data_IF_159521711250
#
_entry.id   IF_159521711250
#
_cell.length_a   1.000
_cell.length_b   1.000
_cell.length_c   1.000
_cell.angle_alpha   90.00
_cell.angle_beta   90.00
_cell.angle_gamma   90.00
#
_symmetry.space_group_name_H-M   'P 1'
#
loop_
_entity.id
_entity.type
_entity.pdbx_description
1 polymer ?
#
# COMPACT_ATOMS: atom_id res chain seq x y z
N UNK A 1 -42.92 4.92 14.27
CA UNK A 1 -42.39 4.18 13.09
C UNK A 1 -42.09 2.84 13.63
N UNK A 2 -42.90 2.08 13.27
CA UNK A 2 -42.68 0.77 13.89
C UNK A 2 -41.57 -0.10 12.95
N UNK A 3 -40.49 -0.32 13.42
CA UNK A 3 -39.38 -1.04 12.33
C UNK A 3 -39.33 -2.60 13.10
N UNK A 4 -40.67 -2.65 12.13
CA UNK A 4 -40.32 -5.15 11.79
C UNK A 4 -38.82 -4.97 11.19
N UNK A 5 -38.51 -5.58 11.89
CA UNK A 5 -37.02 -6.40 11.64
C UNK A 5 -37.85 -7.91 10.62
N UNK A 6 -37.83 -7.72 9.47
CA UNK A 6 -38.14 -9.66 8.99
C UNK A 6 -36.67 -9.80 9.08
N UNK A 7 -36.29 -10.62 9.87
CA UNK A 7 -34.93 -11.29 9.74
C UNK A 7 -34.66 -12.32 8.48
N UNK A 8 -34.15 -12.13 7.51
CA UNK A 8 -33.97 -13.06 6.46
C UNK A 8 -32.25 -13.20 6.63
N UNK A 9 -32.47 -14.62 6.19
CA UNK A 9 -30.20 -15.01 6.88
C UNK A 9 -29.98 -14.77 5.75
N UNK A 10 -30.48 -14.55 4.84
CA UNK A 10 -29.28 -13.75 3.66
C UNK A 10 -28.86 -12.69 4.15
N UNK A 11 -29.31 -11.50 5.29
CA UNK A 11 -28.70 -10.19 5.91
C UNK A 11 -27.69 -10.15 6.88
N UNK A 12 -27.68 -11.73 7.15
CA UNK A 12 -26.63 -12.36 7.85
C UNK A 12 -25.35 -12.93 7.32
N UNK A 13 -25.72 -13.91 6.56
CA UNK A 13 -25.05 -14.92 5.67
C UNK A 13 -24.18 -13.96 4.24
N UNK A 14 -25.01 -12.71 4.50
CA UNK A 14 -23.90 -12.56 2.77
C UNK A 14 -22.74 -11.26 3.64
N UNK A 15 -23.24 -10.77 4.55
CA UNK A 15 -22.28 -10.11 5.12
C UNK A 15 -20.62 -11.53 5.51
N UNK A 16 -21.18 -11.90 6.27
CA UNK A 16 -20.30 -12.90 7.13
C UNK A 16 -19.73 -13.48 5.79
N UNK A 17 -19.68 -14.05 4.78
CA UNK A 17 -19.13 -14.74 3.80
C UNK A 17 -18.80 -13.71 3.24
N UNK A 18 -18.94 -12.86 2.78
CA UNK A 18 -18.35 -11.51 2.21
C UNK A 18 -16.89 -11.09 2.78
N UNK A 19 -17.38 -10.89 3.97
CA UNK A 19 -16.30 -10.51 5.10
C UNK A 19 -15.15 -11.43 4.96
N UNK A 20 -15.84 -12.80 4.83
CA UNK A 20 -14.38 -13.82 4.95
C UNK A 20 -13.70 -14.02 3.34
N UNK A 21 -14.71 -13.95 2.44
CA UNK A 21 -14.45 -13.99 0.64
C UNK A 21 -12.89 -12.45 0.74
N UNK A 22 -13.28 -11.29 1.76
CA UNK A 22 -12.47 -10.12 0.97
C UNK A 22 -11.33 -10.61 1.56
N UNK A 23 -11.24 -10.74 2.97
CA UNK A 23 -10.02 -11.01 3.81
C UNK A 23 -8.89 -12.05 2.59
N UNK A 24 -10.00 -13.31 2.15
CA UNK A 24 -8.94 -14.46 1.70
C UNK A 24 -8.48 -13.41 0.16
N UNK A 25 -9.35 -12.90 -1.01
CA UNK A 25 -9.19 -12.15 -1.89
C UNK A 25 -7.68 -10.92 -1.50
N UNK A 26 -8.30 -10.37 -0.43
CA UNK A 26 -7.05 -9.00 -0.30
C UNK A 26 -5.56 -9.87 0.16
N UNK A 27 -5.60 -11.31 1.03
CA UNK A 27 -4.40 -12.40 1.42
C UNK A 27 -3.81 -12.16 0.36
N UNK A 28 -4.58 -12.90 -0.55
CA UNK A 28 -4.06 -13.84 -1.38
C UNK A 28 -3.13 -12.28 -2.75
N UNK A 29 -4.07 -11.72 -2.51
CA UNK A 29 -3.35 -10.17 -3.89
C UNK A 29 -1.99 -9.86 -3.29
N UNK A 30 -2.14 -9.80 -1.86
CA UNK A 30 -1.00 -9.21 -1.24
C UNK A 30 -0.20 -9.90 -1.38
N UNK A 31 -0.14 -11.66 -0.87
CA UNK A 31 0.77 -12.52 -1.66
C UNK A 31 1.57 -12.75 -2.85
N UNK A 32 0.62 -12.34 -3.87
CA UNK A 32 1.28 -12.17 -5.41
C UNK A 32 1.69 -11.29 -5.43
N UNK A 33 1.36 -10.22 -4.96
CA UNK A 33 1.75 -9.04 -5.04
C UNK A 33 3.75 -8.75 -4.87
N UNK A 34 3.94 -8.97 -3.63
CA UNK A 34 5.20 -9.34 -2.92
C UNK A 34 6.08 -10.37 -3.46
N UNK A 35 5.27 -11.62 -4.66
CA UNK A 35 5.93 -12.25 -5.16
C UNK A 35 6.33 -11.89 -6.33
N UNK A 36 5.25 -11.23 -7.01
CA UNK A 36 5.62 -10.17 -8.42
C UNK A 36 6.75 -9.20 -8.95
N UNK A 37 7.30 -8.65 -7.83
CA UNK A 37 8.52 -8.27 -7.32
C UNK A 37 8.80 -6.82 -8.09
N UNK A 38 7.92 -6.68 -9.20
CA UNK A 38 8.08 -5.79 -10.04
C UNK A 38 6.83 -5.17 -10.42
N UNK A 39 6.65 -4.50 -11.31
CA UNK A 39 5.15 -3.64 -12.20
C UNK A 39 4.10 -3.98 -11.79
N UNK A 40 4.29 -5.62 -11.73
CA UNK A 40 2.57 -6.15 -11.48
C UNK A 40 2.53 -6.59 -10.47
N UNK A 41 3.26 -6.06 -9.12
CA UNK A 41 2.81 -5.59 -7.97
C UNK A 41 2.08 -4.44 -7.68
N UNK A 42 2.39 -3.43 -8.57
CA UNK A 42 1.79 -2.38 -8.26
C UNK A 42 0.70 -2.09 -9.34
N UNK A 43 0.82 -2.85 -10.12
CA UNK A 43 -1.22 -3.21 -10.94
C UNK A 43 -1.97 -4.08 -10.14
N UNK A 44 -1.42 -4.76 -9.23
CA UNK A 44 -2.16 -5.49 -8.36
C UNK A 44 -2.57 -4.89 -7.25
N UNK A 45 -1.53 -3.88 -6.51
CA UNK A 45 -2.39 -3.23 -5.60
C UNK A 45 -2.84 -1.69 -6.08
N UNK A 46 -3.09 -1.39 -7.81
CA UNK A 46 -4.15 -0.63 -8.18
C UNK A 46 -5.69 -1.30 -8.36
N UNK A 47 -5.40 -2.30 -8.66
CA UNK A 47 -6.90 -3.53 -8.64
C UNK A 47 -8.11 -2.96 -7.70
N UNK A 48 -9.53 -2.76 -7.86
CA UNK A 48 -10.58 -2.79 -6.96
C UNK A 48 -10.73 -3.88 -5.90
N UNK A 49 -9.80 -4.44 -5.56
CA UNK A 49 -9.82 -5.76 -4.41
C UNK A 49 -10.93 -5.49 -3.13
N UNK A 50 -10.99 -5.00 -2.40
CA UNK A 50 -12.07 -4.52 -1.37
C UNK A 50 -13.71 -4.11 -2.23
N UNK A 51 -13.25 -3.17 -2.87
CA UNK A 51 -14.31 -2.46 -3.27
C UNK A 51 -14.84 -3.20 -3.84
N UNK A 52 -14.59 -4.12 -5.37
CA UNK A 52 -15.08 -5.13 -5.69
C UNK A 52 -15.91 -5.93 -5.10
N UNK A 53 -15.32 -6.52 -4.13
CA UNK A 53 -15.65 -7.85 -3.01
C UNK A 53 -16.84 -7.17 -2.15
N UNK A 54 -16.44 -5.81 -1.46
CA UNK A 54 -18.09 -5.14 -1.22
C UNK A 54 -19.10 -4.90 -2.25
N UNK A 55 -18.93 -4.14 -3.33
CA UNK A 55 -20.08 -3.99 -4.00
C UNK A 55 -20.90 -5.29 -4.70
N UNK A 56 -19.86 -6.71 -4.95
CA UNK A 56 -20.67 -7.59 -5.24
C UNK A 56 -21.32 -7.81 -3.89
N UNK A 57 -21.12 -7.99 -2.75
CA UNK A 57 -21.85 -8.32 -1.50
C UNK A 57 -23.01 -7.45 -1.54
N UNK A 58 -22.89 -6.01 -1.37
CA UNK A 58 -24.12 -5.39 -1.67
C UNK A 58 -25.23 -5.68 -2.79
N UNK A 59 -24.54 -5.94 -4.46
CA UNK A 59 -25.51 -6.82 -5.29
C UNK A 59 -26.37 -8.13 -5.03
N UNK A 60 -25.75 -8.71 -3.45
CA UNK A 60 -26.29 -10.19 -3.58
C UNK A 60 -27.24 -9.39 -2.57
N UNK A 61 -27.32 -8.62 -1.53
CA UNK A 61 -27.87 -7.94 -0.66
C UNK A 61 -29.10 -7.31 -0.99
N UNK A 62 -29.11 -6.77 -2.33
CA UNK A 62 -29.94 -5.63 -2.66
C UNK A 62 -30.56 -6.43 -3.97
N UNK A 63 -32.16 -6.75 -3.68
CA UNK A 63 -32.95 -7.32 -4.74
C UNK A 63 -33.18 -6.29 -6.29
N UNK A 64 -33.00 -5.38 -5.52
CA UNK A 64 -33.26 -4.64 -6.77
C UNK A 64 -32.55 -3.35 -7.02
N UNK A 65 -32.47 -3.38 -8.67
CA UNK A 65 -31.43 -3.18 -9.63
C UNK A 65 -31.06 -1.28 -9.59
N UNK A 66 -32.25 -0.44 -9.23
CA UNK A 66 -32.42 1.49 -8.59
C UNK A 66 -31.20 1.68 -7.35
N UNK A 67 -31.55 0.35 -6.29
CA UNK A 67 -30.90 0.62 -5.30
C UNK A 67 -29.74 0.41 -5.47
N UNK A 68 -29.48 -0.89 -6.01
CA UNK A 68 -27.57 -1.13 -6.70
C UNK A 68 -27.22 -0.10 -7.02
N UNK A 69 -27.69 0.61 -7.92
CA UNK A 69 -26.77 1.82 -8.48
C UNK A 69 -26.69 2.88 -8.13
N UNK A 70 -27.82 3.50 -7.16
CA UNK A 70 -27.48 4.50 -6.04
C UNK A 70 -26.25 4.24 -5.33
N UNK A 71 -26.26 2.62 -4.11
CA UNK A 71 -25.29 2.46 -3.92
C UNK A 71 -24.27 2.76 -4.68
N UNK A 72 -23.34 2.31 -6.19
CA UNK A 72 -22.66 2.27 -6.81
C UNK A 72 -22.30 3.97 -7.75
N UNK A 73 -23.03 4.17 -7.55
CA UNK A 73 -23.24 5.96 -8.36
C UNK A 73 -22.66 6.85 -7.20
N UNK A 74 -22.97 6.26 -6.02
CA UNK A 74 -22.20 7.04 -4.47
C UNK A 74 -20.77 7.18 -4.88
N UNK A 75 -20.34 5.85 -5.04
CA UNK A 75 -18.86 5.36 -4.63
C UNK A 75 -17.72 6.31 -4.89
N UNK A 76 -17.83 7.52 -6.50
CA UNK A 76 -17.00 7.92 -6.64
C UNK A 76 -16.97 9.34 -5.89
N UNK A 77 -17.60 9.58 -5.56
CA UNK A 77 -17.94 10.68 -4.09
C UNK A 77 -16.72 10.38 -3.11
N UNK A 78 -16.80 9.27 -2.45
CA UNK A 78 -16.13 8.46 -1.27
C UNK A 78 -14.83 8.26 -2.30
N UNK A 79 -14.62 7.93 -3.14
CA UNK A 79 -13.18 8.01 -4.02
C UNK A 79 -12.18 9.08 -4.28
N UNK A 80 -13.44 10.50 -4.33
CA UNK A 80 -12.81 11.57 -3.97
C UNK A 80 -12.05 11.99 -2.74
N UNK A 81 -13.23 11.69 -1.73
CA UNK A 81 -12.30 11.69 -0.52
C UNK A 81 -11.19 10.85 -0.31
N UNK A 82 -11.31 9.89 -0.37
CA UNK A 82 -10.15 8.50 -0.19
C UNK A 82 -8.72 9.57 -0.87
N UNK A 83 -8.78 9.81 -2.18
CA UNK A 83 -7.80 11.00 -2.76
C UNK A 83 -7.28 11.98 -1.96
N UNK A 84 -8.42 12.66 -1.61
CA UNK A 84 -8.14 14.08 -0.64
C UNK A 84 -7.48 13.45 0.77
N UNK A 85 -7.56 12.24 1.31
CA UNK A 85 -7.19 11.44 2.68
C UNK A 85 -5.54 11.06 2.12
N UNK A 86 -5.17 10.11 1.20
CA UNK A 86 -4.27 10.01 0.69
C UNK A 86 -2.97 11.47 0.58
N UNK A 87 -3.63 12.64 -0.07
CA UNK A 87 -3.43 13.51 -0.07
C UNK A 87 -2.39 14.03 1.55
N UNK A 88 -3.08 13.81 2.35
CA UNK A 88 -3.15 14.55 3.67
C UNK A 88 -1.83 13.56 3.94
N UNK A 89 -1.83 12.31 3.69
CA UNK A 89 -0.88 11.40 4.06
C UNK A 89 0.62 11.49 3.25
N UNK A 90 0.56 12.41 2.10
CA UNK A 90 1.22 12.57 1.71
C UNK A 90 2.32 14.19 1.88
N UNK A 91 1.18 15.02 2.11
CA UNK A 91 1.42 16.54 2.32
C UNK A 91 1.69 16.73 3.95
N UNK A 92 0.66 16.85 4.41
CA UNK A 92 0.80 16.44 6.39
C UNK A 92 2.23 16.78 6.45
N UNK A 93 2.54 15.21 6.45
CA UNK A 93 4.36 14.91 7.05
C UNK A 93 5.32 15.99 6.83
N UNK A 94 5.46 16.63 5.42
CA UNK A 94 6.69 17.24 5.07
C UNK A 94 6.50 18.46 5.36
N UNK A 95 5.01 18.72 5.76
CA UNK A 95 5.08 20.54 6.72
C UNK A 95 4.74 20.77 8.11
N UNK A 96 5.42 19.70 8.59
CA UNK A 96 4.91 19.75 10.31
C UNK A 96 6.55 19.45 10.69
N UNK A 97 7.07 20.46 11.37
CA UNK A 97 8.72 20.82 12.26
C UNK A 97 8.28 19.86 13.39
N UNK A 98 9.39 18.77 14.19
CA UNK A 98 9.62 19.12 15.00
C UNK A 98 8.54 18.43 15.98
N UNK A 99 7.97 17.72 15.57
CA UNK A 99 6.90 16.81 16.30
C UNK A 99 6.86 15.52 16.45
N UNK A 100 6.90 14.41 17.25
CA UNK A 100 7.37 12.93 17.55
C UNK A 100 6.30 12.56 16.24
N UNK A 101 6.96 11.08 15.65
CA UNK A 101 6.51 10.01 14.90
C UNK A 101 4.79 10.28 15.05
N UNK A 102 4.90 9.45 16.56
CA UNK A 102 3.56 8.67 17.00
C UNK A 102 3.12 10.24 17.40
N UNK A 103 2.71 11.58 17.28
CA UNK A 103 1.68 12.58 17.33
C UNK A 103 1.49 12.83 15.96
N UNK A 104 2.33 12.83 14.99
CA UNK A 104 2.38 13.22 13.47
C UNK A 104 1.04 11.84 12.82
N UNK A 105 1.42 10.58 13.04
CA UNK A 105 0.93 9.89 13.02
C UNK A 105 -0.48 9.89 13.36
N UNK A 106 -0.63 9.75 14.40
CA UNK A 106 -2.08 9.99 15.45
C UNK A 106 -2.73 11.47 14.54
N UNK A 107 -2.40 12.51 14.69
CA UNK A 107 -2.82 13.43 13.59
C UNK A 107 -3.08 13.16 12.10
N UNK A 108 -2.44 12.73 11.54
CA UNK A 108 -2.97 12.44 10.47
C UNK A 108 -3.86 11.48 10.07
N UNK A 109 -3.94 10.28 11.17
CA UNK A 109 -4.87 9.38 11.19
C UNK A 109 -6.49 9.86 11.34
N UNK A 110 -6.12 10.61 12.57
CA UNK A 110 -7.58 11.43 13.14
C UNK A 110 -7.88 12.62 11.79
N UNK A 111 -7.20 12.97 11.21
CA UNK A 111 -7.60 13.91 10.23
C UNK A 111 -8.18 13.50 8.86
N UNK A 112 -7.99 11.85 8.37
CA UNK A 112 -8.02 11.21 7.38
C UNK A 112 -9.73 10.93 8.03
N UNK A 113 -10.21 10.46 9.43
CA UNK A 113 -11.39 9.81 9.69
C UNK A 113 -12.68 11.29 9.74
N UNK A 114 -11.68 12.25 10.86
CA UNK A 114 -12.41 13.25 10.32
C UNK A 114 -13.25 13.65 8.84
N UNK A 115 -11.68 13.56 8.04
CA UNK A 115 -12.40 14.12 6.43
C UNK A 115 -13.26 13.03 5.94
N UNK A 116 -13.08 11.63 6.52
CA UNK A 116 -14.04 10.57 5.53
C UNK A 116 -15.25 10.80 6.27
N UNK A 117 -15.62 10.69 7.58
CA UNK A 117 -16.72 11.31 7.97
C UNK A 117 -17.72 11.98 8.17
N UNK A 118 -16.91 13.64 7.78
CA UNK A 118 -17.59 14.30 7.81
C UNK A 118 -17.69 14.64 6.52
N UNK A 119 -16.68 14.54 5.36
CA UNK A 119 -17.15 14.63 3.74
C UNK A 119 -18.52 13.38 3.77
N UNK A 120 -18.15 12.12 3.92
CA UNK A 120 -19.70 11.23 3.71
C UNK A 120 -20.74 11.77 4.23
N UNK A 121 -21.11 12.57 5.66
CA UNK A 121 -21.95 13.36 6.64
C UNK A 121 -22.42 13.94 5.34
N UNK A 122 -21.60 14.57 4.85
CA UNK A 122 -21.80 16.16 4.13
C UNK A 122 -22.45 15.81 2.86
N UNK A 123 -21.69 14.70 1.70
CA UNK A 123 -22.59 14.00 0.44
C UNK A 123 -23.70 13.89 0.47
N UNK A 124 -24.09 12.53 1.93
CA UNK A 124 -25.42 11.95 2.07
C UNK A 124 -26.55 13.28 2.23
N UNK A 125 -26.01 14.54 3.14
CA UNK A 125 -26.73 15.37 3.84
C UNK A 125 -27.62 16.57 2.01
N UNK A 126 -26.17 16.74 1.16
CA UNK A 126 -26.90 16.96 -0.20
C UNK A 126 -27.64 15.95 -0.82
N UNK A 127 -27.07 15.07 -0.69
CA UNK A 127 -27.99 14.11 -2.35
C UNK A 127 -29.54 13.49 -1.03
N UNK A 128 -29.59 13.76 0.05
CA UNK A 128 -30.71 13.30 0.70
C UNK A 128 -31.68 15.26 0.59
N UNK A 129 -30.97 16.04 0.90
CA UNK A 129 -31.67 17.57 0.16
C UNK A 129 -32.62 18.35 -0.64
N UNK A 130 -32.10 16.36 -2.05
CA UNK A 130 -32.66 17.11 -3.35
C UNK A 130 -33.27 16.33 -4.19
N UNK A 131 -33.84 15.25 -3.63
CA UNK A 131 -34.56 14.06 -4.03
C UNK A 131 -34.25 14.00 -5.21
N UNK A 132 -32.61 13.24 -5.16
CA UNK A 132 -31.81 13.83 -6.71
C UNK A 132 -32.07 12.08 -7.63
N UNK A 133 -32.09 11.91 -8.58
CA UNK A 133 -32.58 10.67 -9.67
C UNK A 133 -31.22 10.48 -9.75
N UNK A 134 -31.36 8.95 -10.14
CA UNK A 134 -29.85 8.33 -9.80
C UNK A 134 -29.16 8.86 -11.13
N UNK A 135 -30.12 9.24 -12.23
CA UNK A 135 -29.11 9.62 -13.93
C UNK A 135 -28.48 10.92 -13.23
N UNK A 136 -29.05 11.82 -12.38
CA UNK A 136 -28.39 12.78 -11.86
C UNK A 136 -27.21 12.79 -11.09
N UNK A 137 -27.22 11.85 -10.11
CA UNK A 137 -26.37 11.24 -9.48
C UNK A 137 -25.19 10.95 -10.01
N UNK A 138 -25.52 9.87 -11.21
CA UNK A 138 -24.11 9.88 -12.15
C UNK A 138 -23.14 11.09 -12.72
N UNK A 139 -24.13 11.86 -12.93
CA UNK A 139 -23.51 13.46 -13.81
C UNK A 139 -22.56 14.06 -12.46
N UNK A 140 -23.23 13.98 -11.36
CA UNK A 140 -22.05 15.54 -10.44
C UNK A 140 -21.01 13.78 -10.40
N UNK A 141 -21.55 12.53 -10.32
CA UNK A 141 -20.52 11.90 -9.73
C UNK A 141 -19.38 11.42 -11.09
N UNK A 142 -19.59 11.22 -12.15
CA UNK A 142 -17.97 11.56 -13.03
C UNK A 142 -17.50 12.79 -12.89
N UNK A 143 -18.28 14.26 -13.01
CA UNK A 143 -17.31 15.21 -12.30
C UNK A 143 -16.47 15.33 -11.47
N UNK A 144 -17.35 14.64 -10.18
CA UNK A 144 -16.49 14.91 -8.86
C UNK A 144 -15.09 13.55 -9.02
N UNK A 145 -15.28 12.38 -10.06
CA UNK A 145 -14.39 11.31 -10.48
C UNK A 145 -13.55 12.15 -11.26
N UNK A 146 -13.81 13.10 -12.44
CA UNK A 146 -12.37 13.31 -13.23
C UNK A 146 -11.68 14.33 -12.15
N UNK A 147 -12.71 15.35 -11.34
CA UNK A 147 -11.77 15.93 -10.08
C UNK A 147 -11.13 14.88 -9.31
N UNK A 148 -11.14 13.97 -9.26
CA UNK A 148 -10.19 13.01 -8.38
C UNK A 148 -8.92 12.34 -9.33
N UNK A 149 -9.45 12.41 -10.38
CA UNK A 149 -8.00 12.06 -11.31
C UNK A 149 -7.46 12.79 -11.69
N UNK A 150 -7.72 14.37 -11.76
CA UNK A 150 -7.16 15.42 -12.17
C UNK A 150 -6.11 15.69 -10.52
N UNK A 151 -6.89 15.88 -9.12
CA UNK A 151 -6.18 15.78 -8.07
C UNK A 151 -5.02 14.64 -8.23
N UNK A 152 -5.32 13.89 -8.30
CA UNK A 152 -4.63 12.51 -8.30
C UNK A 152 -3.44 11.83 -9.05
N UNK A 153 -3.71 12.80 -10.37
CA UNK A 153 -2.77 12.90 -11.82
C UNK A 153 -1.44 13.86 -11.15
N UNK A 154 -1.61 15.22 -11.03
CA UNK A 154 -1.37 16.24 -10.16
C UNK A 154 -0.26 16.30 -9.00
N UNK A 155 -1.20 15.80 -8.29
CA UNK A 155 -0.24 15.14 -6.87
C UNK A 155 0.49 14.16 -7.54
N UNK A 156 0.56 13.34 -8.18
CA UNK A 156 1.35 11.97 -8.71
C UNK A 156 2.40 12.51 -9.48
N UNK A 157 1.76 13.57 -10.55
CA UNK A 157 3.11 14.18 -11.46
C UNK A 157 4.27 15.07 -10.60
N UNK A 158 4.15 15.65 -9.31
CA UNK A 158 4.51 16.37 -8.64
C UNK A 158 5.52 15.58 -7.29
N UNK A 159 5.02 14.75 -7.11
CA UNK A 159 5.32 13.92 -6.42
C UNK A 159 6.67 12.48 -6.61
N UNK A 160 6.41 11.93 -8.09
CA UNK A 160 7.03 10.90 -8.54
C UNK A 160 8.55 11.50 -8.76
N UNK A 161 8.93 12.35 -8.59
CA UNK A 161 10.40 13.09 -8.23
C UNK A 161 10.91 12.71 -6.77
N UNK A 162 9.75 11.86 -5.97
CA UNK A 162 10.57 11.16 -4.50
C UNK A 162 10.03 9.75 -4.46
N UNK A 163 9.44 9.33 -5.67
CA UNK A 163 9.27 7.55 -5.00
C UNK A 163 10.63 6.39 -5.27
N UNK A 164 10.22 5.87 -3.57
CA UNK A 164 11.47 5.21 -3.36
C UNK A 164 10.61 3.70 -3.50
N UNK A 165 12.20 2.61 -4.22
CA UNK A 165 11.38 1.41 -4.69
C UNK A 165 11.16 0.55 -3.48
N UNK A 166 10.31 -0.08 -3.49
CA UNK A 166 10.06 -0.84 -2.61
C UNK A 166 10.73 -1.75 -1.96
N UNK A 167 11.27 -1.54 -0.27
CA UNK A 167 12.44 -1.89 -0.02
C UNK A 167 11.48 -4.16 0.80
N UNK A 168 12.14 -4.61 0.92
CA UNK A 168 12.15 -5.62 1.78
C UNK A 168 11.54 -5.35 2.82
N UNK A 169 10.07 -5.62 3.08
CA UNK A 169 9.88 -5.27 4.50
C UNK A 169 10.36 -6.08 5.31
N UNK A 170 10.85 -5.67 6.64
CA UNK A 170 10.61 -7.07 7.84
C UNK A 170 10.28 -7.48 8.24
N UNK A 171 10.24 -8.62 8.85
CA UNK A 171 9.25 -9.92 9.18
C UNK A 171 8.06 -9.83 9.94
N UNK A 172 8.24 -9.08 11.12
CA UNK A 172 7.22 -8.05 11.87
C UNK A 172 6.54 -7.17 10.79
N UNK A 173 6.90 -6.45 10.19
CA UNK A 173 5.74 -5.64 9.52
C UNK A 173 5.20 -6.56 8.10
N UNK A 174 5.59 -7.79 7.88
CA UNK A 174 5.24 -8.49 6.97
C UNK A 174 3.78 -8.96 7.93
N UNK A 175 4.16 -10.09 9.19
CA UNK A 175 3.06 -10.85 9.87
C UNK A 175 1.84 -9.41 9.99
N UNK A 176 2.08 -8.07 10.80
CA UNK A 176 1.10 -7.04 10.71
C UNK A 176 0.44 -6.71 9.60
N UNK A 177 1.53 -6.59 8.65
CA UNK A 177 0.35 -6.51 6.94
C UNK A 177 -0.53 -7.44 6.77
N UNK A 178 0.14 -8.57 6.65
CA UNK A 178 -0.65 -10.26 6.55
C UNK A 178 -2.30 -10.59 7.65
N UNK A 179 -2.12 -9.74 8.64
CA UNK A 179 -3.06 -9.89 9.79
C UNK A 179 -3.96 -8.52 9.53
N UNK A 180 -3.62 -7.44 9.65
CA UNK A 180 -4.56 -5.62 9.96
C UNK A 180 -5.00 -5.98 8.63
N UNK A 181 -4.65 -5.99 7.05
CA UNK A 181 -5.65 -5.79 6.13
C UNK A 181 -6.35 -6.29 5.68
N UNK A 182 -6.27 -7.88 5.81
CA UNK A 182 -7.43 -8.51 5.22
C UNK A 182 -8.37 -8.14 6.48
N UNK A 183 -8.56 -8.38 7.90
CA UNK A 183 -9.20 -7.97 9.00
C UNK A 183 -10.03 -6.56 8.78
N UNK A 184 -8.84 -5.85 8.25
CA UNK A 184 -9.92 -4.25 7.78
C UNK A 184 -10.77 -4.60 6.49
N UNK A 185 -10.11 -5.20 5.39
CA UNK A 185 -11.12 -5.62 4.47
C UNK A 185 -12.50 -6.15 4.89
N UNK A 186 -12.43 -7.62 5.96
CA UNK A 186 -13.48 -8.37 6.16
C UNK A 186 -14.65 -7.47 6.97
N UNK A 187 -13.91 -6.30 7.88
CA UNK A 187 -14.87 -5.47 8.39
C UNK A 187 -15.34 -4.44 7.49
N UNK A 188 -15.19 -3.88 6.47
CA UNK A 188 -15.83 -2.94 5.57
C UNK A 188 -16.85 -3.50 4.92
N UNK A 189 -16.49 -4.77 4.23
CA UNK A 189 -17.03 -5.53 3.38
C UNK A 189 -18.68 -6.29 4.22
N UNK A 190 -18.31 -6.53 5.51
CA UNK A 190 -19.29 -7.00 6.19
C UNK A 190 -20.77 -5.51 6.44
N UNK A 191 -19.97 -4.27 7.20
CA UNK A 191 -20.18 -3.29 7.13
C UNK A 191 -21.43 -2.30 6.29
N UNK A 192 -20.22 -2.72 4.79
CA UNK A 192 -21.41 -2.17 3.21
C UNK A 192 -22.31 -3.49 3.28
N UNK A 193 -22.34 -4.19 3.34
CA UNK A 193 -23.01 -5.19 2.77
C UNK A 193 -24.30 -5.41 3.88
N UNK A 194 -24.10 -4.77 5.26
CA UNK A 194 -25.01 -4.44 6.35
C UNK A 194 -25.46 -3.73 5.75
N UNK A 195 -25.17 -2.39 5.58
CA UNK A 195 -26.15 -1.12 5.31
C UNK A 195 -26.92 -1.01 4.41
N UNK A 196 -26.17 -1.99 3.22
CA UNK A 196 -26.96 -1.70 1.82
C UNK A 196 -28.87 -2.07 1.96
N UNK A 197 -28.72 -3.26 2.86
CA UNK A 197 -30.50 -3.26 3.73
C UNK A 197 -31.19 -2.26 3.83
N UNK A 198 -30.56 -0.86 3.89
CA UNK A 198 -31.46 0.03 4.34
C UNK A 198 -31.00 1.68 4.38
N UNK A 199 -29.58 1.63 3.26
CA UNK A 199 -28.94 2.99 3.19
C UNK A 199 -27.57 2.57 2.05
N UNK A 200 -28.36 2.69 1.11
CA UNK A 200 -27.78 2.19 -0.50
C UNK A 200 -26.78 3.37 -0.44
N UNK A 201 -26.71 4.34 -0.49
CA UNK A 201 -25.91 5.57 -0.96
C UNK A 201 -24.64 5.13 0.18
N UNK A 202 -24.82 5.15 1.16
CA UNK A 202 -24.42 4.98 2.77
C UNK A 202 -23.34 3.33 2.75
N UNK A 203 -23.84 2.67 2.20
CA UNK A 203 -23.27 1.04 1.56
C UNK A 203 -22.12 1.55 0.58
N UNK A 204 -22.72 2.17 -0.54
CA UNK A 204 -21.47 2.13 -1.84
C UNK A 204 -20.54 3.20 -0.95
N UNK A 205 -20.83 4.11 -0.51
CA UNK A 205 -19.26 5.28 0.57
C UNK A 205 -18.81 4.18 1.17
N UNK A 206 -19.29 3.62 1.90
CA UNK A 206 -18.52 2.73 3.08
C UNK A 206 -17.49 1.47 2.22
N UNK A 207 -17.72 0.65 0.93
CA UNK A 207 -17.37 0.31 0.42
C UNK A 207 -16.25 0.45 -0.08
N UNK A 208 -15.60 2.00 -0.32
CA UNK A 208 -14.63 2.45 -0.61
C UNK A 208 -13.67 3.25 0.41
N UNK A 209 -14.36 3.34 1.73
CA UNK A 209 -13.72 3.19 2.97
C UNK A 209 -12.13 3.08 2.75
N UNK A 210 -11.13 4.02 2.82
CA UNK A 210 -9.97 3.49 2.57
C UNK A 210 -8.89 3.11 3.69
N UNK A 211 -9.67 2.35 4.71
CA UNK A 211 -9.08 1.69 5.75
C UNK A 211 -7.51 1.05 5.94
N UNK A 212 -8.18 0.08 4.65
CA UNK A 212 -6.79 -1.04 4.26
C UNK A 212 -6.12 -0.26 3.38
N UNK A 213 -5.40 1.09 3.08
CA UNK A 213 -4.93 1.79 2.59
C UNK A 213 -4.42 2.40 4.01
N UNK A 214 -4.96 3.20 4.77
CA UNK A 214 -4.76 3.32 5.95
C UNK A 214 -3.80 2.48 6.83
N UNK A 215 -4.19 1.76 7.09
CA UNK A 215 -3.55 0.93 8.34
C UNK A 215 -1.95 0.53 7.50
N UNK A 216 -2.12 0.14 5.95
CA UNK A 216 -0.98 -0.30 5.42
C UNK A 216 0.57 0.95 5.76
N UNK A 217 -0.16 2.06 5.44
CA UNK A 217 0.90 3.45 5.33
C UNK A 217 0.99 3.74 6.40
N UNK A 218 0.19 3.20 7.46
CA UNK A 218 0.90 3.58 9.29
C UNK A 218 1.71 2.22 9.42
N UNK A 219 1.52 0.96 9.22
CA UNK A 219 2.45 0.26 9.45
C UNK A 219 3.21 0.39 8.92
N UNK A 220 3.72 1.07 7.53
CA UNK A 220 4.81 1.29 6.94
C UNK A 220 5.65 2.48 7.40
N UNK A 221 4.84 3.82 7.69
CA UNK A 221 5.86 4.78 8.44
C UNK A 221 6.39 4.36 9.80
N UNK A 222 5.44 3.38 10.72
CA UNK A 222 6.73 2.83 11.72
C UNK A 222 7.47 1.85 11.45
N UNK A 223 7.61 1.89 10.57
CA UNK A 223 8.62 0.43 10.31
C UNK A 223 10.12 0.93 9.31
N UNK A 224 9.29 2.16 8.65
CA UNK A 224 10.32 2.67 7.32
C UNK A 224 10.64 4.13 7.08
N UNK A 225 10.05 4.62 8.39
CA UNK A 225 9.49 5.95 8.34
C UNK A 225 9.11 6.98 7.19
N UNK A 226 8.82 8.21 7.43
CA UNK A 226 8.10 9.22 6.96
C UNK A 226 8.45 9.13 5.44
N UNK A 227 9.72 9.34 4.59
CA UNK A 227 10.31 9.28 3.45
C UNK A 227 9.79 8.12 3.03
N UNK A 228 9.50 6.64 3.39
CA UNK A 228 9.07 5.68 2.68
C UNK A 228 7.55 5.65 2.44
N UNK A 229 7.25 6.32 3.27
CA UNK A 229 5.40 6.19 3.33
C UNK A 229 4.94 7.16 2.21
N UNK A 230 5.24 8.46 2.36
CA UNK A 230 4.86 9.37 1.90
C UNK A 230 5.47 8.96 -0.52
N UNK A 231 6.33 8.20 -0.25
CA UNK A 231 6.78 7.87 -1.84
C UNK A 231 5.31 6.83 -1.89
N UNK A 232 4.80 5.45 -1.04
CA UNK A 232 4.02 4.70 -1.51
C UNK A 232 2.86 5.66 -1.22
N UNK A 233 2.31 6.75 -0.87
CA UNK A 233 0.49 7.02 -0.46
C UNK A 233 0.40 7.61 -1.93
N UNK A 234 1.10 7.97 -2.85
CA UNK A 234 0.99 8.39 -3.98
C UNK A 234 0.67 7.35 -4.60
N UNK A 235 0.96 5.89 -4.75
CA UNK A 235 0.27 5.24 -5.57
C UNK A 235 -0.65 4.44 -4.86
N UNK A 236 -0.92 4.54 -3.78
CA UNK A 236 -2.47 3.98 -3.45
C UNK A 236 -3.37 5.02 -4.09
N UNK A 237 -3.10 6.30 -3.78
CA UNK A 237 -3.80 7.16 -3.93
C UNK A 237 -4.29 6.94 -5.60
N UNK A 238 -3.45 6.85 -6.53
CA UNK A 238 -3.92 6.42 -7.72
C UNK A 238 -4.64 5.30 -8.20
N UNK A 239 -4.17 4.05 -7.11
CA UNK A 239 -4.90 2.80 -7.30
C UNK A 239 -6.58 2.89 -6.92
N UNK A 240 -6.72 3.68 -5.86
CA UNK A 240 -7.60 4.41 -5.45
C UNK A 240 -8.92 5.02 -6.54
N UNK A 241 -8.50 5.29 -7.71
CA UNK A 241 -9.31 5.70 -8.57
C UNK A 241 -10.10 4.58 -9.34
N UNK A 242 -9.11 3.50 -8.84
CA UNK A 242 -10.08 2.11 -10.24
C UNK A 242 -11.02 1.66 -9.24
N UNK A 243 -11.45 2.33 -8.10
CA UNK A 243 -12.49 1.96 -7.26
C UNK A 243 -13.78 2.62 -7.63
N UNK A 244 -13.70 3.59 -8.32
CA UNK A 244 -14.68 4.79 -8.53
C UNK A 244 -14.95 4.27 -10.26
N UNK A 245 -13.68 4.39 -11.18
CA UNK A 245 -14.05 3.47 -12.32
C UNK A 245 -15.15 2.42 -12.28
N UNK A 246 -14.65 1.41 -11.72
CA UNK A 246 -15.18 -0.01 -11.10
C UNK A 246 -16.77 0.09 -11.34
N UNK A 247 -16.98 0.85 -9.90
CA UNK A 247 -18.49 1.21 -9.31
C UNK A 247 -19.17 1.87 -10.50
N UNK A 248 -18.73 2.61 -10.99
CA UNK A 248 -19.69 3.39 -12.37
C UNK A 248 -19.91 2.18 -13.64
N UNK A 249 -18.79 1.56 -13.56
CA UNK A 249 -19.03 0.49 -14.78
C UNK A 249 -19.99 -0.72 -14.38
N UNK A 250 -20.05 -1.32 -13.07
CA UNK A 250 -20.86 -2.33 -12.32
C UNK A 250 -22.04 -1.40 -12.41
N UNK A 251 -22.73 -0.78 -11.75
CA UNK A 251 -23.84 -0.22 -11.68
C UNK A 251 -24.54 0.12 -13.14
N UNK A 252 -23.40 0.19 -14.00
CA UNK A 252 -24.22 0.25 -15.85
C UNK A 252 -24.51 -1.12 -15.84
N UNK A 253 -23.53 -1.63 -15.67
CA UNK A 253 -23.74 -3.35 -16.33
C UNK A 253 -24.89 -3.99 -15.52
N UNK A 254 -25.00 -4.11 -14.17
CA UNK A 254 -25.60 -4.70 -13.68
C UNK A 254 -26.85 -5.28 -13.89
N UNK A 255 -28.45 -3.93 -14.37
CA UNK A 255 -29.26 -4.12 -14.75
C UNK A 255 -29.11 -5.71 -16.02
N UNK A 256 -28.28 -5.28 -17.06
CA UNK A 256 -27.87 -6.14 -18.27
C UNK A 256 -26.97 -7.70 -18.08
N UNK A 257 -26.36 -7.55 -17.08
CA UNK A 257 -25.30 -8.82 -17.01
C UNK A 257 -25.32 -9.33 -15.57
N UNK A 258 -26.17 -8.91 -14.25
CA UNK A 258 -26.32 -9.26 -13.37
C UNK A 258 -25.06 -9.03 -12.36
N UNK A 259 -24.83 -9.55 -11.29
CA UNK A 259 -24.00 -9.09 -10.10
C UNK A 259 -22.15 -10.18 -10.60
N UNK A 260 -22.49 -11.26 -11.36
CA UNK A 260 -21.35 -11.97 -11.68
C UNK A 260 -21.00 -11.80 -13.14
N UNK A 261 -21.28 -11.42 -14.25
CA UNK A 261 -20.84 -11.22 -15.36
C UNK A 261 -20.48 -9.30 -15.10
N UNK A 262 -21.37 -8.79 -14.75
CA UNK A 262 -21.20 -7.58 -14.70
C UNK A 262 -20.27 -7.34 -13.79
N UNK A 263 -19.73 -7.82 -12.44
CA UNK A 263 -18.91 -7.23 -12.23
C UNK A 263 -17.23 -7.48 -12.81
N UNK A 264 -17.32 -9.03 -13.21
CA UNK A 264 -15.97 -9.04 -13.85
C UNK A 264 -15.95 -8.40 -15.07
N UNK A 265 -16.75 -8.21 -15.62
CA UNK A 265 -16.60 -7.18 -16.90
C UNK A 265 -15.97 -5.80 -16.13
N UNK A 266 -16.93 -5.06 -15.29
CA UNK A 266 -16.11 -3.63 -14.88
C UNK A 266 -14.68 -4.22 -14.50
N UNK A 267 -14.78 -5.20 -13.46
CA UNK A 267 -13.30 -5.55 -12.75
C UNK A 267 -12.12 -5.44 -13.81
N UNK A 268 -12.38 -6.02 -15.40
CA UNK A 268 -11.34 -5.98 -16.05
C UNK A 268 -10.91 -4.03 -16.34
N UNK A 269 -12.01 -3.75 -16.90
CA UNK A 269 -12.49 -2.60 -17.83
C UNK A 269 -11.96 -1.40 -16.69
N UNK A 270 -11.96 -1.97 -15.52
CA UNK A 270 -11.52 -0.46 -14.35
C UNK A 270 -10.29 -0.17 -14.74
N UNK A 271 -9.39 -1.10 -14.94
CA UNK A 271 -7.72 -1.42 -15.06
C UNK A 271 -7.15 -0.16 -16.45
N UNK A 272 -7.98 -0.37 -17.21
CA UNK A 272 -7.78 0.53 -17.82
C UNK A 272 -7.36 1.74 -17.87
N UNK A 273 -8.51 2.66 -17.60
CA UNK A 273 -8.43 4.28 -17.06
C UNK A 273 -7.25 4.60 -15.80
N UNK A 274 -6.74 3.53 -14.78
CA UNK A 274 -6.42 3.21 -13.92
C UNK A 274 -5.04 3.03 -14.29
N UNK A 275 -4.69 1.62 -14.12
CA UNK A 275 -3.19 0.61 -13.37
C UNK A 275 -2.26 0.83 -14.97
N UNK A 276 -3.03 1.20 -16.52
CA UNK A 276 -2.44 1.03 -17.47
C UNK A 276 -1.41 2.88 -17.45
N UNK A 277 -2.37 3.89 -17.26
CA UNK A 277 -1.15 4.85 -16.72
C UNK A 277 -0.30 4.71 -16.18
N UNK A 278 -0.42 4.39 -14.98
CA UNK A 278 0.42 4.01 -13.44
C UNK A 278 1.57 3.28 -13.66
N UNK A 279 1.26 1.94 -14.30
CA UNK A 279 2.32 1.12 -14.42
C UNK A 279 3.05 1.27 -15.50
N UNK A 280 2.88 2.16 -16.69
CA UNK A 280 3.52 3.36 -17.92
C UNK A 280 4.39 3.90 -17.05
N UNK A 281 4.03 5.20 -16.11
CA UNK A 281 4.22 6.06 -15.38
C UNK A 281 5.73 5.34 -14.49
N UNK A 282 4.76 4.09 -14.07
CA UNK A 282 5.71 3.36 -12.32
C UNK A 282 7.32 3.06 -13.84
N UNK A 283 7.10 2.66 -14.66
CA UNK A 283 8.10 1.91 -15.56
C UNK A 283 9.26 3.24 -15.88
N UNK A 284 8.46 3.91 -16.26
CA UNK A 284 9.08 5.19 -17.43
C UNK A 284 10.39 5.91 -15.97
N UNK A 285 9.74 6.14 -14.66
CA UNK A 285 10.30 6.47 -13.60
C UNK A 285 11.37 5.49 -13.27
N UNK A 286 11.39 4.40 -13.40
CA UNK A 286 12.30 3.03 -12.72
C UNK A 286 13.51 3.53 -14.01
N UNK A 287 13.23 3.33 -15.47
CA UNK A 287 14.16 3.19 -16.35
C UNK A 287 15.20 4.54 -16.48
N UNK A 288 14.44 5.72 -15.86
CA UNK A 288 15.09 7.13 -15.49
C UNK A 288 15.67 6.79 -13.89
N UNK A 289 15.49 6.24 -12.95
CA UNK A 289 16.35 5.56 -12.01
C UNK A 289 17.33 4.77 -12.18
N UNK A 290 17.14 4.15 -12.90
CA UNK A 290 18.46 3.25 -13.42
C UNK A 290 19.76 4.09 -14.07
N UNK A 291 19.78 4.89 -15.12
CA UNK A 291 20.25 5.75 -15.69
C UNK A 291 20.74 6.48 -14.68
N UNK A 292 20.03 7.37 -14.20
CA UNK A 292 20.70 8.42 -13.24
C UNK A 292 21.99 7.88 -12.01
N UNK A 293 21.46 6.05 -11.70
CA UNK A 293 22.65 5.59 -11.06
C UNK A 293 23.60 5.26 -11.64
N UNK A 294 23.45 5.28 -12.73
CA UNK A 294 24.41 4.39 -14.22
C UNK A 294 25.50 5.66 -14.24
N UNK A 295 24.78 6.74 -14.48
CA UNK A 295 25.10 8.11 -14.73
C UNK A 295 26.17 8.08 -13.56
N UNK A 296 25.34 8.43 -11.92
CA UNK A 296 27.00 8.35 -11.02
C UNK A 296 27.74 7.87 -10.95
N UNK A 297 27.20 6.53 -11.01
CA UNK A 297 28.87 5.29 -11.26
C UNK A 297 29.88 5.76 -12.19
N UNK A 298 29.35 6.06 -13.14
CA UNK A 298 30.19 6.12 -14.70
C UNK A 298 31.10 7.84 -13.78
N UNK A 299 30.36 9.24 -13.06
CA UNK A 299 30.78 9.71 -12.54
C UNK A 299 32.07 9.78 -11.68
N UNK A 300 31.71 8.98 -10.89
CA UNK A 300 32.43 8.39 -9.66
C UNK A 300 33.83 7.44 -9.83
N UNK A 301 33.47 6.74 -11.19
CA UNK A 301 34.84 5.81 -11.62
C UNK A 301 35.58 7.09 -12.41
N UNK A 302 34.95 7.91 -13.26
CA UNK A 302 35.66 8.92 -13.88
C UNK A 302 36.55 9.61 -13.10
N UNK A 303 36.51 10.09 -11.79
CA UNK A 303 37.11 10.93 -11.00
C UNK A 303 38.11 10.21 -10.00
N UNK A 304 38.01 8.55 -9.67
CA UNK A 304 39.36 7.65 -9.46
C UNK A 304 40.47 7.55 -10.13
N UNK A 305 40.24 8.05 -12.07
CA UNK A 305 41.33 7.96 -12.86
C UNK A 305 42.47 9.29 -12.68
N UNK A 306 41.67 10.37 -11.89
CA UNK A 306 42.35 11.74 -12.07
C UNK A 306 43.04 11.86 -10.40
N UNK A 307 43.02 11.22 -9.60
CA UNK A 307 43.60 11.12 -8.49
C UNK A 307 44.70 10.40 -8.14
N UNK A 308 45.07 9.24 -8.91
CA UNK A 308 46.49 8.48 -9.23
C UNK A 308 47.20 9.33 -10.00
N UNK A 309 46.90 10.44 -10.29
CA UNK A 309 47.90 11.64 -11.43
C UNK A 309 49.42 11.77 -10.07
N UNK A 310 49.84 10.81 -9.59
CA UNK A 310 51.23 11.64 -8.89
C UNK A 310 51.90 12.85 -9.60
N UNK A 311 52.31 13.71 -8.80
CA UNK A 311 53.07 14.95 -9.28
C UNK A 311 54.20 14.61 -9.64
N UNK A 312 54.39 13.94 -10.84
CA UNK A 312 56.07 13.49 -11.05
C UNK A 312 56.76 14.45 -11.63
N UNK A 313 58.04 15.17 -10.86
CA UNK A 313 59.17 16.18 -11.08
C UNK A 313 59.21 17.25 -12.27
N UNK A 314 59.04 18.28 -11.19
CA UNK A 314 59.91 19.72 -11.73
C UNK A 314 60.23 19.02 -13.65
N UNK A 315 59.47 20.76 -14.54
CA UNK A 315 59.87 20.43 -15.49
C UNK A 315 59.55 22.30 -16.19
N UNK A 316 60.29 22.79 -16.12
CA UNK A 316 60.57 24.41 -17.14
C UNK A 316 59.56 25.39 -17.29
N UNK A 317 59.75 27.02 -16.72
CA UNK A 317 58.81 28.12 -17.14
C UNK A 317 59.69 28.62 -18.11
N UNK A 318 59.20 28.40 -19.42
CA UNK A 318 59.40 29.17 -20.95
C UNK A 318 58.16 29.87 -21.19
N UNK A 319 58.01 31.13 -21.22
CA UNK A 319 56.91 31.50 -21.69
C UNK A 319 56.92 32.46 -23.11
N UNK A 320 55.67 32.73 -23.78
CA UNK A 320 55.98 33.33 -25.10
C UNK A 320 54.77 34.02 -25.13
N UNK A 321 54.71 35.36 -25.43
CA UNK A 321 53.69 36.59 -25.50
C UNK A 321 52.76 35.76 -26.90
N UNK A 322 51.49 36.10 -27.12
CA UNK A 322 51.62 37.31 -27.73
C UNK A 322 49.40 37.45 -27.80
N UNK A 323 48.84 38.26 -28.05
CA UNK A 323 47.58 38.07 -28.75
C UNK A 323 46.23 38.05 -28.00
N UNK A 324 45.56 38.87 -27.46
CA UNK A 324 45.25 40.38 -27.86
C UNK A 324 43.80 40.41 -28.48
N UNK A 325 43.07 40.90 -28.33
CA UNK A 325 41.42 41.61 -28.26
C UNK A 325 40.54 41.73 -27.50
N UNK A 326 39.74 43.12 -27.35
CA UNK A 326 39.17 43.53 -26.52
C UNK A 326 37.52 43.72 -26.86
N UNK A 327 36.60 43.40 -26.45
CA UNK A 327 35.71 44.36 -25.99
C UNK A 327 34.64 43.88 -25.21
N UNK A 328 34.55 44.94 -23.99
CA UNK A 328 33.39 45.83 -23.45
C UNK A 328 32.54 45.81 -23.62
N UNK A 329 30.65 45.64 -22.55
CA UNK A 329 30.34 45.87 -22.06
C UNK A 329 29.59 44.77 -20.85
N UNK A 330 29.65 45.72 -19.68
CA UNK A 330 29.57 46.70 -18.41
C UNK A 330 28.50 46.07 -17.15
N UNK A 331 29.03 47.11 -16.25
CA UNK A 331 28.62 47.38 -14.87
C UNK A 331 27.20 47.93 -14.66
N UNK A 332 26.22 47.64 -13.51
CA UNK A 332 25.30 47.87 -12.76
C UNK A 332 25.33 47.68 -11.19
N UNK A 333 25.76 48.88 -10.12
CA UNK A 333 26.15 48.44 -9.23
C UNK A 333 24.45 48.13 -8.40
N UNK A 334 24.37 47.95 -6.80
CA UNK A 334 23.40 48.04 -6.18
C UNK A 334 23.93 47.14 -5.16
N UNK A 335 24.17 47.85 -3.97
CA UNK A 335 24.84 47.49 -2.40
C UNK A 335 23.50 47.66 -1.47
N UNK A 336 24.21 47.83 -0.44
CA UNK A 336 23.32 47.74 0.97
C UNK A 336 23.35 46.59 1.38
N UNK A 337 23.96 47.14 2.88
CA UNK A 337 23.68 46.01 4.34
C UNK A 337 24.14 44.66 4.59
N UNK A 338 24.85 44.65 5.39
CA UNK A 338 25.12 43.24 6.23
C UNK A 338 24.96 43.26 7.35
N UNK A 339 25.10 42.03 8.25
CA UNK A 339 24.38 41.99 9.36
C UNK A 339 25.27 41.02 10.38
N UNK A 340 26.66 41.58 11.12
CA UNK A 340 27.03 40.66 11.54
C UNK A 340 26.59 39.98 13.19
N UNK A 341 26.62 38.71 13.36
CA UNK A 341 26.14 38.04 13.89
C UNK A 341 26.80 36.87 14.78
N UNK A 342 27.60 37.10 15.48
CA UNK A 342 28.94 35.88 16.33
C UNK A 342 28.18 35.23 16.83
N UNK A 343 27.94 33.73 16.94
CA UNK A 343 27.41 33.09 18.12
C UNK A 343 28.29 31.51 18.53
N UNK A 344 28.99 31.31 19.08
CA UNK A 344 29.93 30.00 18.49
C UNK A 344 29.56 29.63 20.26
N UNK A 345 29.58 28.39 20.43
CA UNK A 345 30.10 27.66 21.78
C UNK A 345 29.74 26.04 21.14
N UNK A 346 30.34 25.10 21.87
CA UNK A 346 30.16 24.20 22.67
C UNK A 346 31.09 22.73 21.80
N UNK A 347 32.26 22.69 21.65
CA UNK A 347 32.93 21.22 21.53
C UNK A 347 32.46 20.53 22.52
N UNK A 348 32.37 19.18 22.01
CA UNK A 348 32.84 17.82 22.20
C UNK A 348 32.38 16.64 21.15
N UNK A 349 33.89 16.17 20.48
CA UNK A 349 34.90 15.61 21.51
C UNK A 349 34.36 13.69 21.98
N UNK A 350 34.48 13.49 21.12
CA UNK A 350 34.81 11.91 21.23
C UNK A 350 35.58 11.29 20.28
N UNK A 351 36.63 9.98 20.92
CA UNK A 351 37.55 9.40 20.36
C UNK A 351 37.00 8.24 19.42
N UNK A 352 37.55 7.60 18.53
CA UNK A 352 38.72 7.37 18.12
C UNK A 352 39.45 5.88 18.23
N UNK A 353 39.11 5.62 16.95
CA UNK A 353 40.19 4.08 16.54
C UNK A 353 39.65 4.31 14.66
N UNK A 354 41.00 3.81 14.02
CA UNK A 354 41.40 3.28 14.32
C UNK A 354 41.90 2.04 13.15
N UNK A 355 42.55 2.41 12.27
CA UNK A 355 43.07 0.92 11.11
C UNK A 355 42.39 1.56 9.79
N UNK A 356 42.70 0.79 8.97
CA UNK A 356 44.18 0.34 8.54
C UNK A 356 43.87 -0.24 7.20
N UNK A 357 45.23 -0.10 6.36
CA UNK A 357 44.67 -0.53 4.49
C UNK A 357 44.99 -2.24 4.62
N UNK A 358 44.40 -2.64 3.30
CA UNK A 358 44.18 -4.29 2.70
C UNK A 358 44.14 -4.20 1.24
N UNK A 359 45.22 -4.32 0.96
CA UNK A 359 45.08 -4.44 -0.77
C UNK A 359 45.10 -5.61 -1.28
N UNK A 360 44.28 -5.59 -2.62
CA UNK A 360 44.18 -7.08 -3.57
C UNK A 360 43.37 -6.39 -4.75
N UNK A 361 43.24 -6.53 -6.10
CA UNK A 361 44.66 -6.40 -6.56
C UNK A 361 44.23 -7.59 -7.61
N UNK A 362 44.34 -7.13 -9.06
CA UNK A 362 44.37 -7.33 -10.20
C UNK A 362 42.90 -8.52 -10.85
N UNK A 363 43.73 -8.95 -12.41
CA UNK A 363 42.61 -8.42 -12.86
C UNK A 363 42.71 -10.13 -13.74
N UNK A 364 41.49 -10.59 -15.35
CA UNK A 364 41.72 -11.70 -15.75
C UNK A 364 39.80 -11.81 -16.63
N UNK A 365 40.56 -10.99 -17.84
CA UNK A 365 39.51 -11.22 -19.10
C UNK A 365 40.37 -12.72 -19.99
N UNK A 366 39.17 -13.15 -20.59
CA UNK A 366 39.08 -14.27 -21.23
C UNK A 366 38.74 -15.43 -20.99
N UNK A 367 37.98 -15.94 -21.86
CA UNK A 367 37.44 -16.25 -23.34
C UNK A 367 38.30 -16.96 -24.31
N UNK A 368 37.17 -18.11 -24.39
CA UNK A 368 37.59 -19.36 -25.16
C UNK A 368 36.45 -20.37 -25.48
N UNK A 369 35.67 -20.61 -26.42
CA UNK A 369 34.77 -21.84 -26.59
C UNK A 369 35.61 -23.65 -26.36
N UNK A 370 34.82 -24.30 -26.25
CA UNK A 370 35.24 -25.50 -25.92
C UNK A 370 33.40 -26.54 -26.09
N UNK A 371 33.19 -27.60 -26.15
CA UNK A 371 32.41 -28.59 -26.31
C UNK A 371 32.44 -29.53 -25.02
N UNK A 372 31.77 -30.47 -24.52
CA UNK A 372 31.61 -30.92 -23.36
C UNK A 372 32.12 -32.99 -23.98
N UNK A 373 32.36 -33.59 -22.95
CA UNK A 373 32.20 -34.86 -23.18
C UNK A 373 31.72 -35.73 -21.82
N UNK A 374 30.80 -36.76 -21.74
CA UNK A 374 30.86 -37.31 -20.46
C UNK A 374 32.03 -38.42 -20.49
N UNK A 375 32.32 -38.68 -19.44
CA UNK A 375 32.42 -39.77 -18.60
C UNK A 375 32.78 -39.64 -17.25
N UNK A 376 32.69 -41.20 -16.20
CA UNK A 376 32.48 -41.02 -15.28
C UNK A 376 33.83 -42.13 -14.28
N UNK A 377 33.55 -43.03 -13.66
CA UNK A 377 34.38 -43.19 -12.43
C UNK A 377 34.90 -42.92 -11.52
N UNK A 378 35.39 -42.98 -9.53
CA UNK A 378 34.89 -44.03 -9.27
C UNK A 378 36.31 -44.67 -8.38
N UNK A 379 35.93 -44.19 -7.00
CA UNK A 379 37.23 -44.60 -6.32
C UNK A 379 37.83 -44.91 -4.74
N UNK A 380 36.97 -45.56 -4.41
CA UNK A 380 37.40 -45.82 -2.81
C UNK A 380 38.31 -44.97 -2.06
N UNK A 381 37.68 -45.18 -0.71
CA UNK A 381 38.59 -45.46 0.83
C UNK A 381 39.84 -44.76 1.17
N UNK A 382 40.35 -44.14 2.32
CA UNK A 382 40.11 -45.28 3.59
C UNK A 382 40.49 -44.73 5.06
N UNK A 383 40.37 -44.72 6.21
CA UNK A 383 40.18 -44.28 7.73
C UNK A 383 40.37 -42.94 7.67
N UNK A 384 40.38 -42.52 9.32
CA UNK A 384 39.37 -43.25 10.59
C UNK A 384 40.47 -43.36 11.83
N UNK A 385 40.08 -43.24 12.96
CA UNK A 385 38.98 -43.02 13.52
C UNK A 385 39.12 -41.86 13.81
N UNK A 386 39.44 -41.27 15.95
CA UNK A 386 38.09 -41.60 17.06
C UNK A 386 37.73 -40.69 17.83
N UNK A 387 37.09 -41.66 18.95
CA UNK A 387 36.70 -41.17 20.35
C UNK A 387 35.19 -40.43 20.47
N UNK A 388 34.24 -41.12 21.13
CA UNK A 388 33.74 -41.06 22.52
C UNK A 388 33.52 -39.39 23.27
N UNK A 389 32.30 -39.45 23.59
CA UNK A 389 31.30 -40.17 23.83
C UNK A 389 30.00 -39.40 24.52
N UNK A 390 28.45 -39.82 24.68
CA UNK A 390 27.91 -40.60 24.72
C UNK A 390 26.46 -40.14 25.42
N UNK A 391 25.62 -41.38 25.89
CA UNK A 391 24.17 -41.16 25.97
C UNK A 391 23.11 -40.81 25.24
N UNK A 392 22.06 -40.75 24.78
CA UNK A 392 21.47 -41.53 25.02
C UNK A 392 19.72 -41.27 25.19
N UNK A 393 18.61 -42.00 24.96
CA UNK A 393 18.33 -43.30 24.58
C UNK A 393 17.41 -43.29 23.66
N UNK A 394 16.64 -44.26 23.78
CA UNK A 394 15.21 -44.81 23.06
C UNK A 394 14.12 -44.25 23.32
N UNK A 395 12.72 -44.24 22.71
CA UNK A 395 12.42 -45.31 22.38
C UNK A 395 11.13 -44.43 20.95
N UNK A 396 10.93 -45.75 19.75
CA UNK A 396 9.93 -45.51 19.29
C UNK A 396 8.53 -46.11 19.53
N UNK A 397 7.57 -45.81 18.87
CA UNK A 397 6.04 -46.52 18.83
C UNK A 397 5.15 -45.83 18.55
N UNK A 398 3.70 -45.82 17.77
CA UNK A 398 3.53 -46.74 17.08
C UNK A 398 2.19 -47.48 17.58
N UNK A 399 1.25 -46.91 16.84
CA UNK A 399 0.14 -47.69 17.29
C UNK A 399 -1.06 -46.73 16.48
N UNK A 400 -1.88 -47.94 15.29
CA UNK A 400 -2.89 -47.54 14.81
C UNK A 400 -4.11 -48.48 15.91
N UNK A 401 -5.24 -48.16 15.92
CA UNK A 401 -6.11 -48.76 16.47
C UNK A 401 -7.72 -48.14 16.49
N UNK A 402 -8.45 -49.08 15.76
CA UNK A 402 -10.16 -48.42 14.90
C UNK A 402 -11.04 -48.87 15.98
N UNK A 403 -12.15 -48.22 16.05
CA UNK A 403 -13.22 -49.17 16.47
C UNK A 403 -13.97 -49.10 17.74
N UNK A 404 -15.06 -48.09 18.02
CA UNK A 404 -15.49 -49.31 19.75
C UNK A 404 -16.83 -48.59 19.62
N UNK A 405 -17.99 -48.77 19.46
CA UNK A 405 -19.33 -48.46 20.05
C UNK A 405 -19.77 -48.73 20.97
N UNK A 406 -20.94 -47.68 21.84
CA UNK A 406 -21.53 -47.89 22.91
C UNK A 406 -21.39 -46.62 24.06
N UNK A 407 -22.92 -45.79 24.54
CA UNK A 407 -24.05 -46.52 24.49
C UNK A 407 -24.56 -46.04 26.04
N UNK A 408 -25.79 -45.04 27.01
CA UNK A 408 -25.37 -45.61 28.19
C UNK A 408 -26.42 -44.37 28.36
N UNK A 409 -27.54 -44.62 29.51
CA UNK A 409 -28.68 -43.37 29.43
C UNK A 409 -28.58 -42.85 31.00
N UNK A 410 -29.60 -41.94 31.60
CA UNK A 410 -29.55 -41.83 32.88
C UNK A 410 -29.12 -40.12 33.29
N UNK A 411 -29.81 -39.04 33.71
CA UNK A 411 -31.35 -39.54 33.91
C UNK A 411 -31.59 -38.46 35.66
N UNK A 412 -32.20 -37.71 35.98
CA UNK A 412 -32.83 -37.10 36.77
C UNK A 412 -32.79 -35.82 37.87
N UNK A 413 -33.46 -35.04 37.59
CA UNK A 413 -34.51 -34.74 38.34
C UNK A 413 -33.52 -33.16 39.72
N UNK A 414 -33.96 -32.21 39.82
CA UNK A 414 -34.64 -31.73 41.16
C UNK A 414 -34.25 -30.24 41.43
N UNK A 415 -35.51 -29.31 41.75
CA UNK A 415 -35.50 -28.58 42.34
C UNK A 415 -35.72 -26.74 41.71
N UNK A 416 -36.19 -26.06 42.16
CA UNK A 416 -37.25 -25.63 42.63
C UNK A 416 -37.44 -24.39 43.47
N UNK A 417 -38.30 -23.85 43.20
CA UNK A 417 -38.38 -22.08 44.54
C UNK A 417 -37.59 -21.42 44.24
N UNK A 418 -37.67 -19.84 44.42
CA UNK A 418 -39.15 -18.88 44.75
C UNK A 418 -38.33 -18.08 43.82
N UNK A 419 -39.62 -17.04 43.33
CA UNK A 419 -40.51 -15.90 44.67
C UNK A 419 -40.05 -14.74 45.26
N UNK A 420 -40.44 -14.09 44.77
CA UNK A 420 -40.51 -12.40 45.49
C UNK A 420 -41.02 -11.56 44.49
N UNK A 421 -41.99 -11.05 44.51
CA UNK A 421 -42.74 -9.75 44.62
C UNK A 421 -42.04 -7.86 44.74
N UNK A 422 -41.90 -7.52 43.65
CA UNK A 422 -41.46 -5.34 43.53
C UNK A 422 -41.91 -4.81 43.17
N UNK A 423 -42.50 -4.32 43.94
CA UNK A 423 -43.83 -3.02 43.05
C UNK A 423 -43.24 -1.86 43.82
N UNK A 424 -43.41 -0.76 43.14
CA UNK A 424 -43.73 0.68 43.30
C UNK A 424 -42.33 1.43 42.73
N UNK A 425 -42.96 2.44 41.83
CA UNK A 425 -42.97 4.04 41.45
C UNK A 425 -41.69 4.64 42.47
N UNK A 426 -40.88 5.36 41.23
CA UNK A 426 -40.70 6.81 41.32
C UNK A 426 -40.02 7.25 40.00
#
# INVERSE_FOLDING_TARGET
>A
MNITIEFDWKHIAVPVIGAAFAAGVVLLCQIVAERARSIWGGILGTMPQTAGVAAFCIALVTNDSQAFQDAMFAVPLGTLLGVLIFCIWKFFPMITLNLNINVKQAIVVIASLVLWVGGNFFIVAILKGKEIKSYDILHVTLFFLAIAYVIAVVAGCLCMRNYVRPRDYTGRAKFCIYIWKPICAAFITALAAFLATRFQVVSGLTAVFPLVGIVWLLIIWTEHGEAYMTGLATTVMLGNLSNGVYCIIFGLMYPYLGAWIGGVVSWVFSLFPSAIPIGMALYWRNKTAEKERDARKAEEAGMDHLEDGHPDEEGEIVGMRSGGRNTTYGATEGGYDGYSGGGGYGGKGDDGYGGGYGKGGDDGYGGGYGKGGDDGYGGYSSGGGKGDGGYGGYSSGGGKGDDGYGGGYGGGRGGGYGGGYGKNDY
#
